data_IF_898783792598
#
_entry.id   IF_898783792598
#
_cell.length_a   1.000
_cell.length_b   1.000
_cell.length_c   1.000
_cell.angle_alpha   90.00
_cell.angle_beta   90.00
_cell.angle_gamma   90.00
#
_symmetry.space_group_name_H-M   'P 1'
#
loop_
_entity.id
_entity.type
_entity.pdbx_description
1 polymer ?
#
# COMPACT_ATOMS: atom_id res chain seq x y z
N UNK A 1 53.10 17.95 3.35
CA UNK A 1 53.11 18.71 1.61
C UNK A 1 51.69 19.20 1.77
N UNK A 2 51.40 20.40 0.72
CA UNK A 2 50.24 21.10 0.46
C UNK A 2 49.90 20.26 -0.68
N UNK A 3 48.57 20.86 -0.93
CA UNK A 3 47.78 21.43 -2.09
C UNK A 3 46.38 21.16 -1.73
N UNK A 4 45.94 22.19 -1.66
CA UNK A 4 44.87 22.87 -2.75
C UNK A 4 43.74 22.36 -3.47
N UNK A 5 42.54 22.35 -4.02
CA UNK A 5 42.12 23.78 -4.15
C UNK A 5 40.61 23.64 -4.27
N UNK A 6 40.14 24.63 -3.17
CA UNK A 6 38.74 25.73 -3.15
C UNK A 6 38.70 26.47 -4.84
N UNK A 7 37.73 27.25 -4.76
CA UNK A 7 36.57 27.56 -5.01
C UNK A 7 35.98 28.41 -6.06
N UNK A 8 34.59 28.30 -6.28
CA UNK A 8 33.69 28.50 -7.28
C UNK A 8 33.31 30.61 -7.20
N UNK A 9 34.06 30.97 -8.43
CA UNK A 9 33.80 32.22 -8.64
C UNK A 9 32.17 33.06 -9.02
N UNK A 10 31.45 33.71 -8.87
CA UNK A 10 30.61 34.51 -9.28
C UNK A 10 30.90 36.12 -9.73
N UNK A 11 30.44 36.22 -11.27
CA UNK A 11 30.40 37.55 -11.38
C UNK A 11 29.72 38.72 -11.41
N UNK A 12 30.52 39.98 -11.17
CA UNK A 12 30.23 41.72 -10.83
C UNK A 12 30.03 42.07 -12.49
N UNK A 13 29.77 43.13 -12.22
CA UNK A 13 29.16 44.39 -13.12
C UNK A 13 30.33 45.10 -13.55
N UNK A 14 30.13 46.21 -14.95
CA UNK A 14 30.36 47.48 -15.02
C UNK A 14 30.49 47.93 -16.41
N UNK A 15 29.69 48.46 -17.22
CA UNK A 15 30.42 50.10 -16.80
C UNK A 15 29.96 50.57 -18.57
N UNK A 16 29.86 51.79 -18.92
CA UNK A 16 29.58 53.31 -18.45
C UNK A 16 29.02 54.12 -19.58
N UNK A 17 28.79 55.37 -19.44
CA UNK A 17 28.91 57.09 -19.84
C UNK A 17 29.44 57.03 -21.41
N UNK A 18 28.71 58.18 -22.32
CA UNK A 18 27.94 59.46 -21.31
C UNK A 18 28.24 60.36 -22.85
N UNK A 19 27.19 61.81 -23.02
CA UNK A 19 27.11 62.82 -23.73
C UNK A 19 26.22 63.48 -23.72
N UNK A 20 25.88 64.85 -22.96
CA UNK A 20 25.05 65.93 -23.52
C UNK A 20 26.23 66.70 -24.31
N UNK A 21 26.12 68.09 -24.89
CA UNK A 21 25.02 69.07 -24.41
C UNK A 21 23.87 70.02 -25.21
N UNK A 22 23.32 71.12 -24.86
CA UNK A 22 23.07 72.87 -24.96
C UNK A 22 21.69 72.64 -25.82
N UNK A 23 21.27 74.13 -25.13
CA UNK A 23 19.85 74.31 -25.55
C UNK A 23 20.04 75.75 -26.12
N UNK A 24 18.76 76.11 -26.43
CA UNK A 24 18.52 77.22 -26.98
C UNK A 24 16.72 77.56 -26.93
N UNK A 25 16.33 78.73 -26.89
CA UNK A 25 14.77 78.56 -26.44
C UNK A 25 14.53 80.26 -27.20
N UNK A 26 13.77 80.94 -27.48
CA UNK A 26 12.54 80.95 -28.24
C UNK A 26 12.17 81.49 -29.42
N UNK A 27 10.70 80.78 -30.06
CA UNK A 27 9.76 81.62 -30.56
C UNK A 27 8.90 80.60 -31.51
N UNK A 28 7.47 81.35 -31.53
CA UNK A 28 6.90 80.05 -31.83
C UNK A 28 6.21 80.12 -33.61
N UNK A 29 6.08 79.46 -34.21
CA UNK A 29 5.59 78.98 -35.79
C UNK A 29 4.02 78.17 -35.00
N UNK A 30 3.70 79.43 -35.81
CA UNK A 30 2.00 78.80 -35.90
C UNK A 30 2.02 78.10 -37.41
N UNK A 31 1.88 76.99 -37.56
CA UNK A 31 1.12 76.59 -38.31
C UNK A 31 0.03 75.32 -38.14
N UNK A 32 -1.13 75.40 -39.27
CA UNK A 32 -2.52 74.85 -39.02
C UNK A 32 -2.63 73.75 -38.60
N UNK A 33 -3.74 73.32 -37.50
CA UNK A 33 -4.06 72.04 -37.22
C UNK A 33 -4.84 70.83 -38.48
N UNK A 34 -3.89 70.01 -38.69
CA UNK A 34 -4.48 69.08 -39.60
C UNK A 34 -4.79 68.18 -38.47
N UNK A 35 -5.94 67.59 -38.64
CA UNK A 35 -6.53 66.78 -37.90
C UNK A 35 -6.26 65.52 -38.09
N UNK A 36 -5.16 65.07 -37.31
CA UNK A 36 -5.03 63.86 -37.26
C UNK A 36 -5.99 62.81 -36.21
N UNK A 37 -6.46 62.20 -37.68
CA UNK A 37 -7.16 60.99 -37.30
C UNK A 37 -6.48 59.80 -36.85
N UNK A 38 -6.78 59.94 -35.04
CA UNK A 38 -6.28 58.71 -34.44
C UNK A 38 -7.03 57.48 -34.54
N UNK A 39 -6.59 57.06 -35.23
CA UNK A 39 -7.09 55.33 -35.50
C UNK A 39 -6.44 54.45 -33.50
N UNK A 40 -7.34 54.46 -33.05
CA UNK A 40 -6.58 53.75 -31.76
C UNK A 40 -6.83 52.51 -32.55
N UNK A 41 -5.96 51.54 -32.18
CA UNK A 41 -6.31 50.20 -32.52
C UNK A 41 -7.05 49.55 -31.50
N UNK A 42 -7.94 49.37 -32.15
CA UNK A 42 -8.74 48.71 -31.05
C UNK A 42 -8.35 47.36 -31.09
N UNK A 43 -7.75 46.86 -29.81
CA UNK A 43 -7.10 45.79 -29.36
C UNK A 43 -8.56 44.98 -28.86
N UNK A 44 -8.65 43.92 -30.17
CA UNK A 44 -9.83 43.00 -29.99
C UNK A 44 -9.57 42.18 -29.46
N UNK A 45 -10.04 41.89 -27.83
CA UNK A 45 -10.22 41.06 -27.09
C UNK A 45 -10.69 39.69 -27.97
N UNK A 46 -9.95 38.91 -28.13
CA UNK A 46 -10.51 37.76 -28.53
C UNK A 46 -11.61 37.00 -28.16
N UNK A 47 -12.58 37.01 -29.48
CA UNK A 47 -14.42 36.72 -28.63
C UNK A 47 -14.10 35.59 -27.45
N UNK A 48 -14.82 36.19 -26.24
CA UNK A 48 -15.12 34.93 -24.86
C UNK A 48 -15.83 34.16 -25.24
N UNK A 49 -15.50 33.20 -25.39
CA UNK A 49 -16.04 31.97 -25.23
C UNK A 49 -17.63 31.82 -25.37
N UNK A 50 -18.35 32.05 -26.00
CA UNK A 50 -19.94 31.93 -26.11
C UNK A 50 -20.25 31.88 -24.92
N UNK A 51 -21.02 32.69 -24.25
CA UNK A 51 -22.14 32.52 -22.44
C UNK A 51 -22.68 30.78 -22.45
N UNK A 52 -23.43 30.41 -23.73
CA UNK A 52 -23.99 29.15 -23.54
C UNK A 52 -22.80 27.95 -23.13
N UNK A 53 -21.42 27.79 -24.50
CA UNK A 53 -20.57 26.72 -23.61
C UNK A 53 -19.52 26.84 -22.52
N UNK A 54 -19.80 28.23 -21.55
CA UNK A 54 -19.18 28.44 -20.73
C UNK A 54 -20.56 27.97 -19.56
N UNK A 55 -21.61 28.18 -19.91
CA UNK A 55 -22.79 27.27 -18.93
C UNK A 55 -22.65 25.83 -19.40
N UNK A 56 -22.86 25.17 -20.46
CA UNK A 56 -22.70 23.68 -20.65
C UNK A 56 -20.95 23.38 -19.59
N UNK A 57 -20.22 23.54 -19.98
CA UNK A 57 -18.64 23.12 -18.86
C UNK A 57 -18.69 23.66 -17.86
N UNK A 58 -19.63 24.72 -17.20
CA UNK A 58 -19.47 24.84 -15.70
C UNK A 58 -20.29 23.51 -15.45
N UNK A 59 -21.71 23.35 -15.84
CA UNK A 59 -22.87 22.44 -15.41
C UNK A 59 -22.11 20.90 -15.77
N UNK A 60 -21.14 20.73 -16.77
CA UNK A 60 -20.38 19.60 -16.95
C UNK A 60 -19.56 18.75 -15.75
N UNK A 61 -18.69 20.03 -14.94
CA UNK A 61 -18.08 20.34 -13.65
C UNK A 61 -18.64 19.88 -12.62
N UNK A 62 -20.12 20.54 -12.26
CA UNK A 62 -20.81 20.32 -11.53
C UNK A 62 -21.68 19.13 -11.02
N UNK A 63 -21.47 18.82 -12.55
CA UNK A 63 -22.41 17.34 -12.63
C UNK A 63 -20.92 16.03 -11.96
N UNK A 64 -19.84 16.57 -12.84
CA UNK A 64 -18.55 15.25 -12.27
C UNK A 64 -18.33 16.01 -11.17
N UNK A 65 -18.21 16.80 -9.80
CA UNK A 65 -18.58 16.90 -8.47
C UNK A 65 -19.19 16.19 -8.10
N UNK A 66 -20.80 16.56 -8.42
CA UNK A 66 -21.91 15.57 -7.80
C UNK A 66 -21.30 14.46 -7.56
N UNK A 67 -20.96 13.74 -9.34
CA UNK A 67 -20.83 12.12 -9.34
C UNK A 67 -19.65 11.89 -8.59
N UNK A 68 -18.42 12.54 -8.24
CA UNK A 68 -17.51 12.19 -7.10
C UNK A 68 -17.67 12.04 -5.87
N UNK A 69 -18.90 13.06 -5.57
CA UNK A 69 -19.21 13.14 -4.23
C UNK A 69 -20.49 11.94 -3.73
N UNK A 70 -21.10 11.65 -4.72
CA UNK A 70 -22.31 10.74 -4.88
C UNK A 70 -21.58 9.14 -4.59
N UNK A 71 -20.37 9.16 -5.21
CA UNK A 71 -19.40 8.37 -5.32
C UNK A 71 -18.54 8.07 -3.72
N UNK A 72 -18.31 8.95 -3.52
CA UNK A 72 -17.37 9.48 -2.25
C UNK A 72 -18.67 8.71 -1.77
N UNK A 73 -19.43 8.90 -1.22
CA UNK A 73 -20.68 9.15 -0.15
C UNK A 73 -21.23 7.34 -0.46
N UNK A 74 -21.22 6.69 -1.60
CA UNK A 74 -21.70 5.24 -1.79
C UNK A 74 -20.20 4.76 -1.51
N UNK A 75 -19.02 4.84 -1.41
CA UNK A 75 -17.90 4.03 -0.74
C UNK A 75 -17.74 4.34 0.64
N UNK A 76 -18.10 5.61 1.71
CA UNK A 76 -18.86 5.40 2.98
C UNK A 76 -20.14 4.52 3.55
N UNK A 77 -20.52 5.24 2.40
CA UNK A 77 -22.00 3.64 2.95
C UNK A 77 -21.68 2.66 2.79
N UNK A 78 -21.44 1.93 1.90
CA UNK A 78 -20.97 0.38 1.71
C UNK A 78 -19.99 0.09 2.65
N UNK A 79 -19.03 1.33 3.15
CA UNK A 79 -18.20 0.62 4.82
C UNK A 79 -19.52 0.62 6.03
N UNK A 80 -20.28 1.73 6.12
CA UNK A 80 -20.76 1.36 6.98
C UNK A 80 -22.47 0.33 6.47
N UNK A 81 -22.73 0.06 5.24
CA UNK A 81 -24.05 -0.69 5.13
C UNK A 81 -23.20 -2.42 5.65
N UNK A 82 -24.52 -2.80 6.73
CA UNK A 82 -24.22 -3.91 6.96
C UNK A 82 -25.63 -4.06 6.20
N UNK A 83 -25.98 -5.28 5.32
CA UNK A 83 -26.91 -6.44 4.67
C UNK A 83 -27.78 -6.54 5.69
N UNK A 84 -27.24 -7.23 6.43
CA UNK A 84 -28.21 -8.36 7.29
C UNK A 84 -28.95 -7.35 8.71
N UNK A 85 -28.79 -6.26 8.71
CA UNK A 85 -29.26 -4.95 9.61
C UNK A 85 -29.28 -5.73 11.47
N UNK A 86 -28.25 -6.58 11.08
CA UNK A 86 -27.84 -7.01 12.57
C UNK A 86 -27.15 -5.99 13.19
N UNK A 87 -27.64 -5.07 14.01
CA UNK A 87 -27.03 -3.75 15.10
C UNK A 87 -25.63 -5.05 15.32
N UNK A 88 -24.57 -4.28 15.12
CA UNK A 88 -23.20 -4.50 15.62
C UNK A 88 -23.10 -4.67 17.38
N UNK A 89 -24.26 -5.58 18.22
CA UNK A 89 -24.46 -5.39 19.36
C UNK A 89 -24.64 -6.76 19.72
N UNK A 90 -23.77 -7.76 19.54
CA UNK A 90 -23.76 -8.03 21.13
C UNK A 90 -22.29 -8.53 21.08
N UNK A 91 -21.45 -8.09 22.22
CA UNK A 91 -20.63 -9.17 22.59
C UNK A 91 -21.28 -10.35 23.03
N UNK A 92 -21.63 -11.37 21.77
CA UNK A 92 -21.66 -12.58 22.45
C UNK A 92 -20.79 -12.63 23.83
N UNK A 93 -20.86 -13.03 24.54
CA UNK A 93 -19.63 -13.63 25.65
C UNK A 93 -19.04 -14.80 24.61
N UNK A 94 -17.81 -14.23 24.38
CA UNK A 94 -17.36 -15.56 23.50
C UNK A 94 -17.01 -16.99 24.32
N UNK A 95 -18.54 -17.64 24.20
CA UNK A 95 -18.05 -19.05 25.25
C UNK A 95 -16.65 -19.42 24.42
N UNK A 96 -15.43 -19.65 25.78
CA UNK A 96 -14.17 -20.05 25.07
C UNK A 96 -14.72 -21.20 24.50
N UNK A 97 -14.64 -21.20 23.19
CA UNK A 97 -14.72 -22.61 22.69
C UNK A 97 -13.04 -23.06 22.47
N UNK A 98 -12.95 -23.56 23.96
CA UNK A 98 -11.86 -24.32 24.84
C UNK A 98 -12.33 -25.97 23.45
N UNK A 99 -10.98 -25.12 22.21
CA UNK A 99 -10.50 -26.00 21.30
C UNK A 99 -9.76 -26.61 22.34
N UNK A 100 -9.67 -28.29 22.91
CA UNK A 100 -8.71 -28.78 23.47
C UNK A 100 -8.00 -29.12 22.31
N UNK A 101 -6.89 -28.88 22.35
CA UNK A 101 -5.35 -28.72 21.50
C UNK A 101 -4.33 -29.60 22.14
N UNK A 102 -4.20 -30.76 21.41
CA UNK A 102 -3.24 -31.56 21.89
C UNK A 102 -1.81 -30.96 22.53
N UNK A 103 -1.19 -30.90 23.23
CA UNK A 103 0.23 -30.23 23.87
C UNK A 103 0.83 -29.54 22.43
N UNK A 104 0.85 -28.77 21.90
CA UNK A 104 1.79 -28.73 20.45
C UNK A 104 3.12 -27.89 21.66
N UNK A 105 3.92 -28.26 21.10
CA UNK A 105 5.05 -27.92 21.02
C UNK A 105 5.53 -26.47 20.64
N UNK A 106 5.58 -25.27 21.25
CA UNK A 106 5.46 -23.69 21.29
C UNK A 106 6.87 -23.62 20.19
N UNK A 107 6.54 -22.86 18.97
CA UNK A 107 7.64 -22.13 18.73
C UNK A 107 8.05 -21.05 19.07
N UNK A 108 9.44 -20.90 19.18
CA UNK A 108 10.40 -19.89 20.02
C UNK A 108 9.49 -18.82 19.66
N UNK A 109 9.19 -18.49 18.33
CA UNK A 109 8.44 -17.29 17.94
C UNK A 109 7.46 -17.23 15.97
N UNK A 110 6.69 -17.30 16.07
CA UNK A 110 6.03 -17.00 15.04
C UNK A 110 6.32 -15.76 14.25
N UNK A 111 6.67 -15.99 12.95
CA UNK A 111 6.76 -14.81 11.47
C UNK A 111 5.64 -15.05 10.72
N UNK A 112 5.37 -14.04 10.80
CA UNK A 112 4.32 -13.39 9.22
C UNK A 112 4.71 -12.65 7.98
N UNK A 113 5.12 -13.47 7.22
CA UNK A 113 5.63 -12.59 6.28
C UNK A 113 3.98 -12.16 5.03
N UNK A 114 3.65 -11.22 5.09
CA UNK A 114 2.26 -10.85 4.27
C UNK A 114 3.33 -9.91 3.00
N UNK A 115 3.19 -10.75 2.22
CA UNK A 115 3.77 -10.34 0.97
C UNK A 115 2.48 -9.20 0.03
N UNK A 116 2.37 -8.37 0.50
CA UNK A 116 0.85 -7.01 -0.17
C UNK A 116 0.94 -7.62 -1.91
N UNK A 117 -0.23 -7.88 -2.14
CA UNK A 117 -0.35 -8.87 -3.86
C UNK A 117 0.19 -9.31 -4.45
N UNK A 118 0.87 -10.54 -3.49
CA UNK A 118 1.63 -11.41 -4.38
C UNK A 118 0.61 -12.86 -4.79
N UNK A 119 0.45 -12.33 -6.16
CA UNK A 119 -0.51 -13.68 -6.43
C UNK A 119 0.01 -15.38 -6.68
N UNK A 120 -0.86 -16.17 -6.76
CA UNK A 120 -0.59 -17.86 -6.47
C UNK A 120 0.74 -18.25 -7.76
N UNK A 121 0.33 -17.79 -8.65
CA UNK A 121 1.22 -18.59 -10.05
C UNK A 121 3.11 -17.73 -9.62
N UNK A 122 3.12 -16.56 -9.47
CA UNK A 122 4.46 -16.25 -8.85
C UNK A 122 5.01 -16.51 -7.74
N UNK A 123 4.27 -16.92 -6.73
CA UNK A 123 4.52 -17.35 -5.57
C UNK A 123 4.98 -18.82 -5.87
N UNK A 124 4.11 -19.69 -6.67
CA UNK A 124 4.40 -21.21 -6.86
C UNK A 124 6.21 -20.90 -7.40
N UNK A 125 6.25 -19.74 -8.49
CA UNK A 125 8.07 -19.63 -9.24
C UNK A 125 8.75 -20.10 -8.25
N UNK A 126 8.53 -19.12 -7.05
CA UNK A 126 9.51 -18.65 -6.27
C UNK A 126 10.33 -19.73 -5.13
N UNK A 127 11.65 -19.62 -5.38
CA UNK A 127 12.82 -20.96 -5.38
C UNK A 127 12.66 -20.90 -3.90
N UNK A 128 12.95 -20.00 -3.06
CA UNK A 128 13.17 -20.03 -1.70
C UNK A 128 11.66 -20.47 -1.18
N UNK A 129 10.82 -19.80 -1.32
CA UNK A 129 9.23 -20.46 -1.01
C UNK A 129 9.29 -22.07 -1.29
N UNK A 130 9.35 -22.14 -2.62
CA UNK A 130 9.14 -23.65 -2.93
C UNK A 130 10.26 -24.46 -1.39
N UNK A 131 11.36 -24.24 -1.14
CA UNK A 131 12.05 -24.88 -0.57
C UNK A 131 11.44 -24.92 0.86
N UNK A 132 10.77 -24.18 1.50
CA UNK A 132 10.03 -23.76 2.65
C UNK A 132 8.76 -24.14 2.68
N UNK A 133 8.11 -24.51 1.59
CA UNK A 133 6.88 -25.33 1.27
C UNK A 133 7.42 -27.05 0.97
N UNK A 134 8.26 -27.37 0.71
CA UNK A 134 9.00 -28.84 0.60
C UNK A 134 9.10 -29.18 2.27
N UNK A 135 9.17 -28.46 3.22
CA UNK A 135 9.48 -29.06 4.58
C UNK A 135 8.21 -28.78 5.53
N UNK A 136 7.05 -28.47 5.03
CA UNK A 136 5.95 -27.28 5.58
C UNK A 136 4.57 -27.48 4.84
N UNK A 137 3.54 -27.06 5.44
CA UNK A 137 2.25 -26.83 4.50
C UNK A 137 1.75 -25.86 3.45
N UNK A 138 1.16 -26.22 2.34
CA UNK A 138 1.01 -24.97 1.55
C UNK A 138 -0.76 -25.19 1.25
N UNK A 139 -1.17 -24.33 0.94
CA UNK A 139 -2.85 -24.23 0.01
C UNK A 139 -2.69 -23.20 -0.78
N UNK A 140 -3.51 -23.39 -1.83
CA UNK A 140 -4.05 -22.37 -2.70
C UNK A 140 -5.17 -21.70 -1.70
N UNK A 141 -5.35 -20.60 -1.85
CA UNK A 141 -5.65 -19.49 -0.63
C UNK A 141 -6.74 -18.38 -1.45
N UNK A 142 -8.49 -18.89 -1.83
CA UNK A 142 -9.18 -17.79 -1.97
C UNK A 142 -9.33 -16.99 -0.72
N UNK A 143 -8.57 -15.45 -1.41
CA UNK A 143 -8.69 -14.80 -0.03
C UNK A 143 -10.16 -13.79 0.17
N UNK A 144 -11.32 -14.32 -0.58
CA UNK A 144 -12.57 -13.48 -0.75
C UNK A 144 -12.78 -12.50 -1.33
N UNK A 145 -13.85 -11.95 -1.61
CA UNK A 145 -13.78 -10.74 -1.33
C UNK A 145 -15.11 -9.56 -0.58
N UNK A 146 -14.54 -8.09 -0.58
CA UNK A 146 -13.56 -7.71 -1.64
C UNK A 146 -12.30 -7.49 -1.27
N UNK A 147 -11.12 -7.94 -2.20
CA UNK A 147 -10.05 -8.70 -1.81
C UNK A 147 -8.84 -7.58 -2.22
N UNK A 148 -9.49 -5.89 -1.24
CA UNK A 148 -8.67 -5.38 -0.50
C UNK A 148 -7.76 -5.34 0.44
N UNK A 149 -6.52 -4.78 0.23
CA UNK A 149 -5.98 -4.80 1.46
C UNK A 149 -6.62 -4.84 2.81
N UNK A 150 -6.82 -3.96 3.20
CA UNK A 150 -7.57 -3.42 4.49
C UNK A 150 -8.47 -4.60 4.99
N UNK A 151 -8.98 -5.29 4.05
CA UNK A 151 -10.60 -6.09 3.91
C UNK A 151 -9.26 -7.76 4.36
N UNK A 152 -8.86 -8.02 3.78
CA UNK A 152 -8.18 -8.93 3.76
C UNK A 152 -7.14 -9.01 5.43
N UNK A 153 -6.52 -7.56 5.34
CA UNK A 153 -5.82 -7.31 6.83
C UNK A 153 -6.49 -8.09 7.75
N UNK A 154 -8.26 -7.32 7.92
CA UNK A 154 -8.81 -8.17 8.61
C UNK A 154 -9.13 -9.18 9.12
N UNK A 155 -9.40 -9.89 7.96
CA UNK A 155 -9.43 -11.57 7.85
C UNK A 155 -8.29 -12.16 8.57
N UNK A 156 -7.03 -11.61 8.20
CA UNK A 156 -5.77 -12.34 8.46
C UNK A 156 -5.55 -12.48 9.85
N UNK A 157 -6.21 -10.86 10.37
CA UNK A 157 -5.96 -10.74 11.47
C UNK A 157 -6.99 -11.82 12.59
N UNK A 158 -7.92 -12.10 12.28
CA UNK A 158 -9.14 -11.97 13.35
C UNK A 158 -10.58 -13.23 12.61
N UNK A 159 -10.00 -14.32 11.51
CA UNK A 159 -10.78 -14.85 11.16
C UNK A 159 -12.41 -14.49 10.21
N UNK A 160 -12.41 -13.66 10.68
CA UNK A 160 -13.63 -12.70 10.33
C UNK A 160 -13.48 -12.48 9.09
N UNK A 161 -14.31 -12.65 8.39
CA UNK A 161 -14.64 -12.53 6.92
C UNK A 161 -14.80 -10.72 6.38
N UNK A 162 -14.30 -10.60 5.20
CA UNK A 162 -14.50 -9.28 4.84
C UNK A 162 -16.00 -8.92 4.79
N UNK A 163 -16.62 -9.29 4.49
CA UNK A 163 -18.14 -9.55 4.62
C UNK A 163 -19.01 -8.74 5.74
N UNK A 164 -18.81 -9.20 6.75
CA UNK A 164 -18.03 -9.15 8.60
C UNK A 164 -17.86 -7.95 9.43
N UNK A 165 -16.50 -7.88 8.47
CA UNK A 165 -15.42 -7.13 9.72
C UNK A 165 -15.92 -6.04 9.95
N UNK A 166 -16.51 -4.97 8.91
CA UNK A 166 -16.93 -3.68 9.09
C UNK A 166 -16.12 -3.00 8.60
N UNK A 167 -14.56 -4.09 7.88
CA UNK A 167 -13.91 -2.98 6.86
C UNK A 167 -13.84 -3.58 4.99
N UNK A 168 -14.39 -2.71 4.50
CA UNK A 168 -14.35 -3.21 2.98
C UNK A 168 -13.97 -2.51 2.03
N UNK A 169 -13.27 -1.69 2.71
CA UNK A 169 -12.35 -0.55 1.56
C UNK A 169 -11.51 -0.33 1.86
N UNK A 170 -10.43 0.02 0.83
CA UNK A 170 -9.14 0.69 1.02
C UNK A 170 -9.32 2.29 2.14
N UNK A 171 -10.02 3.05 1.96
CA UNK A 171 -10.77 3.94 2.41
C UNK A 171 -11.24 3.66 3.75
N UNK A 172 -11.15 2.45 4.63
CA UNK A 172 -11.49 2.48 6.04
C UNK A 172 -10.42 3.26 6.73
N UNK A 173 -10.85 4.32 7.27
CA UNK A 173 -9.63 4.79 8.57
C UNK A 173 -10.32 4.52 10.12
N UNK A 174 -9.76 3.97 10.84
CA UNK A 174 -9.83 3.72 11.93
C UNK A 174 -9.17 2.52 12.50
N UNK A 175 -9.97 2.20 13.71
CA UNK A 175 -9.95 0.98 14.62
C UNK A 175 -10.97 -0.03 14.26
N UNK A 176 -10.18 -1.21 14.19
CA UNK A 176 -11.06 -2.27 13.86
C UNK A 176 -12.00 -3.06 14.88
N UNK A 177 -13.45 -3.18 14.90
CA UNK A 177 -14.15 -3.83 16.04
C UNK A 177 -13.85 -5.43 16.18
N UNK A 178 -13.13 -5.72 15.18
CA UNK A 178 -13.27 -7.61 15.39
C UNK A 178 -11.98 -7.51 15.94
N UNK A 179 -11.68 -8.66 17.11
CA UNK A 179 -10.40 -9.05 17.95
C UNK A 179 -9.86 -9.58 17.54
N UNK A 180 -8.23 -9.51 17.42
CA UNK A 180 -7.62 -9.93 16.22
C UNK A 180 -6.32 -10.61 17.46
N UNK A 181 -5.56 -11.54 16.67
CA UNK A 181 -4.45 -12.49 17.03
C UNK A 181 -3.70 -11.49 17.59
N UNK A 182 -3.33 -10.12 16.91
CA UNK A 182 -2.43 -9.11 17.71
C UNK A 182 -2.66 -8.76 19.28
N UNK A 183 -3.86 -8.30 19.28
CA UNK A 183 -4.54 -8.22 20.26
C UNK A 183 -4.38 -9.38 21.91
N UNK A 184 -4.72 -10.89 20.85
CA UNK A 184 -4.86 -11.90 22.00
C UNK A 184 -3.51 -11.76 22.30
N UNK A 185 -2.47 -11.99 21.60
CA UNK A 185 -0.58 -12.36 21.97
C UNK A 185 -0.26 -11.01 23.08
N UNK A 186 -0.63 -9.89 22.74
CA UNK A 186 -0.25 -8.68 23.93
C UNK A 186 -1.15 -9.46 25.36
N UNK A 187 -2.29 -9.72 24.90
CA UNK A 187 -3.32 -9.79 26.61
C UNK A 187 -2.70 -11.38 27.00
N UNK A 188 -2.38 -11.74 26.33
CA UNK A 188 -1.28 -13.08 26.87
C UNK A 188 0.22 -12.74 27.09
N UNK A 189 0.50 -11.96 27.10
CA UNK A 189 2.07 -11.04 27.46
C UNK A 189 3.12 -11.37 26.42
N UNK A 190 2.54 -11.93 25.25
CA UNK A 190 3.48 -12.02 24.58
C UNK A 190 4.37 -10.68 23.52
N UNK A 191 5.12 -10.74 23.13
CA UNK A 191 5.87 -9.53 22.72
C UNK A 191 5.58 -9.63 21.11
N UNK A 192 4.64 -8.65 20.74
CA UNK A 192 4.39 -8.24 19.44
C UNK A 192 4.66 -7.44 18.74
N UNK A 193 5.70 -7.55 17.52
CA UNK A 193 5.94 -6.28 16.40
C UNK A 193 5.89 -6.20 15.38
N UNK A 194 5.39 -5.53 14.64
CA UNK A 194 5.35 -5.29 13.15
C UNK A 194 6.36 -4.19 12.52
N UNK A 195 6.77 -4.54 11.74
CA UNK A 195 7.74 -3.85 10.45
C UNK A 195 6.38 -3.58 9.03
N UNK A 196 6.75 -2.62 8.52
CA UNK A 196 5.41 -2.34 7.55
C UNK A 196 5.37 -1.53 6.67
N UNK A 197 5.16 -1.16 4.98
CA UNK A 197 5.46 -0.36 4.41
C UNK A 197 4.35 0.82 4.75
N UNK A 198 3.20 0.77 5.35
CA UNK A 198 2.04 1.36 5.86
C UNK A 198 1.60 1.40 7.41
N UNK A 199 1.44 2.54 7.84
CA UNK A 199 0.61 2.64 8.95
C UNK A 199 -0.75 1.99 9.17
N UNK A 200 -1.33 1.33 8.23
CA UNK A 200 -2.54 0.52 8.55
C UNK A 200 -2.90 -0.66 9.39
N UNK A 201 -1.77 -1.09 9.85
CA UNK A 201 -1.78 -2.53 10.89
C UNK A 201 -1.92 -1.70 12.25
N UNK A 202 -1.53 -0.42 12.50
CA UNK A 202 -1.90 0.46 13.90
C UNK A 202 -2.94 1.27 13.90
N UNK A 203 -3.07 1.11 12.96
CA UNK A 203 -4.59 2.39 12.69
C UNK A 203 -5.74 1.57 12.79
N UNK A 204 -5.51 -0.06 12.53
CA UNK A 204 -6.67 -0.74 12.75
C UNK A 204 -6.07 -1.86 13.96
N UNK A 205 -5.10 -1.34 14.33
CA UNK A 205 -5.25 -2.63 15.96
C UNK A 205 -4.15 -1.74 16.68
N UNK A 206 -3.91 -0.69 16.87
CA UNK A 206 -3.50 0.32 17.64
C UNK A 206 -3.17 0.28 19.26
N UNK A 207 -3.72 -1.25 20.00
CA UNK A 207 -2.76 -1.86 20.65
C UNK A 207 -2.22 -3.27 20.45
N UNK A 208 -2.27 -3.40 19.48
CA UNK A 208 -2.08 -4.69 18.90
C UNK A 208 -0.48 -5.29 18.98
N UNK A 209 0.34 -4.37 18.85
CA UNK A 209 1.97 -4.24 18.70
C UNK A 209 2.63 -3.42 20.02
N UNK A 210 3.72 -4.23 20.60
CA UNK A 210 4.44 -3.49 21.40
C UNK A 210 5.18 -2.11 20.80
N UNK A 211 5.46 -2.89 19.44
CA UNK A 211 6.85 -1.86 18.54
C UNK A 211 5.83 -1.77 17.17
N UNK A 212 6.35 -0.74 16.55
CA UNK A 212 5.63 -1.06 15.17
C UNK A 212 6.81 0.16 14.47
N UNK A 213 7.01 -0.53 13.46
CA UNK A 213 8.50 0.26 12.56
C UNK A 213 7.93 0.24 11.54
N UNK A 214 7.73 1.52 10.57
CA UNK A 214 7.39 2.41 9.63
C UNK A 214 8.34 2.12 8.37
N UNK A 215 8.27 1.83 7.54
CA UNK A 215 9.08 1.48 6.85
C UNK A 215 9.11 1.77 5.44
N UNK A 216 10.12 2.22 4.76
CA UNK A 216 9.71 2.79 3.50
C UNK A 216 10.19 1.79 2.69
N UNK A 217 10.10 1.31 1.25
CA UNK A 217 10.42 0.13 0.53
C UNK A 217 11.68 0.17 0.09
N UNK A 218 12.48 1.06 0.13
CA UNK A 218 13.86 0.99 -0.02
C UNK A 218 14.57 0.25 1.38
N UNK A 219 13.91 0.67 2.69
CA UNK A 219 14.96 0.79 3.74
C UNK A 219 14.20 -0.96 4.84
N UNK A 220 12.98 -1.35 3.98
CA UNK A 220 12.27 -2.37 4.56
C UNK A 220 13.59 -3.37 4.59
N UNK A 221 13.74 -3.48 3.43
CA UNK A 221 14.79 -5.49 3.85
C UNK A 221 15.80 -5.06 5.15
N UNK A 222 16.37 -4.16 5.22
CA UNK A 222 17.56 -3.81 6.47
C UNK A 222 16.31 -4.12 7.51
N UNK A 223 15.88 -3.46 7.61
CA UNK A 223 14.42 -3.12 9.00
C UNK A 223 13.85 -4.35 9.14
N UNK A 224 13.39 -4.73 8.30
CA UNK A 224 12.67 -6.72 8.35
C UNK A 224 13.88 -7.33 9.41
N UNK A 225 15.28 -7.32 8.36
CA UNK A 225 15.94 -8.59 9.00
C UNK A 225 17.00 -7.71 10.34
N UNK A 226 16.89 -6.66 10.55
CA UNK A 226 17.03 -6.06 12.05
C UNK A 226 15.99 -7.07 13.06
N UNK A 227 14.53 -6.91 12.50
CA UNK A 227 13.16 -6.79 13.66
C UNK A 227 13.62 -8.94 13.68
N UNK A 228 14.19 -9.53 12.67
CA UNK A 228 14.07 -10.50 12.62
C UNK A 228 15.39 -11.37 13.53
N UNK A 229 16.22 -10.11 13.90
CA UNK A 229 17.57 -10.42 15.36
C UNK A 229 16.67 -10.14 16.37
N UNK A 230 15.55 -9.43 16.37
CA UNK A 230 15.03 -9.12 17.72
C UNK A 230 14.66 -10.45 18.61
N UNK A 231 13.85 -9.96 19.57
CA UNK A 231 12.74 -10.75 21.03
C UNK A 231 11.16 -11.00 20.47
N UNK A 232 10.69 -10.78 19.28
CA UNK A 232 9.38 -10.82 19.40
C UNK A 232 8.80 -12.16 19.20
N UNK A 233 7.93 -12.55 19.97
CA UNK A 233 7.28 -14.03 19.78
C UNK A 233 6.83 -13.68 18.93
N UNK A 234 6.16 -12.69 17.99
CA UNK A 234 5.04 -13.04 17.13
C UNK A 234 5.41 -11.54 16.27
N UNK A 235 5.85 -11.83 14.81
CA UNK A 235 6.46 -10.89 14.21
C UNK A 235 5.82 -10.74 13.15
N UNK A 236 4.96 -9.65 12.57
CA UNK A 236 4.31 -9.36 11.15
C UNK A 236 5.41 -8.47 10.06
N UNK A 237 5.66 -8.92 9.24
CA UNK A 237 6.43 -8.85 7.86
C UNK A 237 5.73 -8.08 7.02
N UNK A 238 5.75 -6.92 6.51
CA UNK A 238 4.35 -6.44 5.86
C UNK A 238 5.37 -5.77 4.06
N UNK A 239 5.94 -5.97 3.26
CA UNK A 239 6.35 -5.72 1.85
C UNK A 239 5.36 -5.00 1.15
N UNK A 240 5.25 -3.79 0.53
CA UNK A 240 4.44 -3.63 -0.48
C UNK A 240 4.61 -3.20 -1.77
N UNK A 241 6.41 -3.78 -1.58
CA UNK A 241 6.66 -3.86 -3.10
C UNK A 241 6.22 -4.57 -4.51
N UNK A 242 5.86 -5.73 -4.31
CA UNK A 242 4.72 -6.73 -5.06
C UNK A 242 3.57 -5.34 -5.60
N UNK A 243 2.64 -5.43 -4.93
CA UNK A 243 1.59 -4.30 -5.00
C UNK A 243 1.83 -3.40 -5.46
N UNK A 244 2.70 -2.36 -5.07
CA UNK A 244 3.71 -1.23 -5.78
C UNK A 244 3.64 -1.51 -7.19
N UNK A 245 4.64 -2.61 -7.98
CA UNK A 245 4.91 -2.86 -9.29
C UNK A 245 3.84 -3.31 -9.88
N UNK A 246 2.33 -3.71 -9.28
CA UNK A 246 1.12 -4.50 -9.95
C UNK A 246 0.53 -3.15 -10.07
N UNK A 247 0.67 -2.08 -9.18
CA UNK A 247 -0.72 -0.70 -9.43
C UNK A 247 0.50 -0.44 -10.46
N UNK A 248 1.62 0.34 -10.64
CA UNK A 248 2.41 0.89 -11.67
C UNK A 248 2.14 0.48 -12.30
N UNK A 249 2.53 -0.96 -12.85
CA UNK A 249 3.36 -1.54 -14.14
C UNK A 249 2.10 -3.20 -14.47
N UNK A 250 1.32 -3.71 -13.76
CA UNK A 250 0.60 -4.81 -13.60
C UNK A 250 1.68 -6.32 -13.61
N UNK A 251 0.85 -7.29 -13.28
CA UNK A 251 1.34 -8.40 -12.88
C UNK A 251 2.63 -8.78 -14.35
N UNK A 252 2.02 -8.61 -15.34
CA UNK A 252 2.66 -8.72 -16.51
C UNK A 252 3.88 -8.58 -16.85
N UNK A 253 4.46 -7.03 -15.84
CA UNK A 253 5.44 -6.21 -16.18
C UNK A 253 6.32 -6.64 -15.57
N UNK A 254 7.83 -6.57 -16.17
CA UNK A 254 8.95 -7.02 -15.40
C UNK A 254 9.53 -6.49 -14.42
N UNK A 255 8.78 -5.14 -13.88
CA UNK A 255 9.02 -4.65 -12.80
C UNK A 255 8.06 -5.76 -11.44
N UNK A 256 6.91 -6.25 -12.11
CA UNK A 256 6.45 -7.23 -11.26
C UNK A 256 7.23 -8.35 -10.92
N UNK A 257 7.71 -8.58 -11.62
CA UNK A 257 8.26 -10.53 -11.41
C UNK A 257 9.97 -9.55 -10.51
N UNK A 258 10.69 -8.73 -10.96
CA UNK A 258 11.80 -8.08 -10.16
C UNK A 258 11.42 -7.91 -8.63
N UNK A 259 10.41 -7.26 -8.40
CA UNK A 259 9.72 -7.56 -6.90
C UNK A 259 9.52 -8.68 -6.34
N UNK A 260 8.84 -9.20 -7.10
CA UNK A 260 8.61 -11.11 -6.81
C UNK A 260 9.56 -11.20 -6.49
N UNK A 261 10.68 -11.54 -7.01
CA UNK A 261 12.55 -12.09 -7.26
C UNK A 261 13.05 -11.74 -5.98
N UNK A 262 12.45 -9.99 -5.55
CA UNK A 262 13.56 -9.23 -4.30
C UNK A 262 13.33 -10.35 -3.30
N UNK A 263 11.26 -10.47 -3.58
CA UNK A 263 11.22 -11.33 -1.66
C UNK A 263 11.79 -12.42 -1.65
N UNK A 264 11.80 -13.05 -2.89
CA UNK A 264 11.81 -14.77 -2.17
C UNK A 264 13.52 -14.61 -2.62
N UNK A 265 14.25 -13.34 -2.76
CA UNK A 265 15.92 -13.42 -1.94
C UNK A 265 15.68 -12.98 -0.41
N UNK A 266 15.00 -12.31 -0.05
CA UNK A 266 14.74 -11.52 1.60
C UNK A 266 14.57 -12.84 2.18
N UNK A 267 13.16 -13.95 1.96
CA UNK A 267 13.11 -15.39 2.59
C UNK A 267 14.44 -16.31 2.27
N UNK A 268 15.26 -16.96 1.02
CA UNK A 268 16.34 -17.25 1.24
C UNK A 268 17.60 -16.82 2.02
N UNK A 269 17.69 -15.26 2.03
CA UNK A 269 18.65 -15.09 3.19
C UNK A 269 18.19 -15.04 4.46
N UNK A 270 16.86 -14.78 4.80
CA UNK A 270 16.57 -15.09 6.08
C UNK A 270 16.21 -16.24 6.68
N UNK A 271 15.99 -17.31 5.90
CA UNK A 271 15.76 -18.59 6.08
C UNK A 271 17.25 -20.04 6.09
N UNK A 272 18.20 -18.95 5.42
CA UNK A 272 19.73 -19.07 5.46
C UNK A 272 20.54 -18.86 6.88
N UNK A 273 19.59 -17.59 7.80
CA UNK A 273 20.31 -16.87 8.96
C UNK A 273 19.87 -17.02 9.54
N UNK A 274 18.81 -15.70 9.86
CA UNK A 274 17.53 -15.29 10.60
C UNK A 274 16.91 -16.05 11.56
N UNK A 275 16.08 -17.01 10.39
CA UNK A 275 15.16 -18.45 10.45
C UNK A 275 15.61 -19.19 11.15
N UNK A 276 15.30 -20.01 12.01
CA UNK A 276 15.41 -21.41 11.71
C UNK A 276 14.11 -22.44 12.61
N UNK A 277 14.21 -22.92 11.48
CA UNK A 277 12.53 -23.66 11.44
C UNK A 277 12.87 -24.42 11.96
N UNK A 278 13.75 -25.22 12.85
CA UNK A 278 13.58 -25.89 13.90
C UNK A 278 13.43 -25.78 15.01
N UNK A 279 13.02 -23.99 15.37
CA UNK A 279 13.10 -23.56 16.65
C UNK A 279 11.96 -22.75 16.08
N UNK A 280 11.22 -21.90 14.52
CA UNK A 280 10.67 -21.31 15.01
C UNK A 280 9.47 -21.71 13.99
N UNK A 281 8.45 -20.34 14.02
CA UNK A 281 7.31 -21.49 13.01
C UNK A 281 7.33 -19.74 11.61
N UNK A 282 7.49 -20.72 10.82
CA UNK A 282 7.12 -19.07 9.75
C UNK A 282 6.30 -19.28 8.58
N UNK A 283 4.63 -18.54 8.69
CA UNK A 283 4.24 -18.17 7.65
C UNK A 283 4.17 -17.31 6.59
N UNK A 284 4.18 -17.67 5.38
CA UNK A 284 4.02 -16.72 4.20
C UNK A 284 2.70 -16.67 3.59
N UNK A 285 2.48 -15.53 3.35
CA UNK A 285 0.55 -14.99 2.80
C UNK A 285 1.20 -14.13 1.81
N UNK A 286 -0.54 -14.13 1.20
CA UNK A 286 -0.80 -12.91 0.46
C UNK A 286 -1.87 -12.16 0.49
N UNK A 287 -1.97 -10.84 0.90
CA UNK A 287 -3.90 -10.38 1.00
C UNK A 287 -4.54 -10.34 -0.28
N UNK A 288 -3.85 -9.96 -1.07
CA UNK A 288 -4.75 -10.49 -2.55
C UNK A 288 -3.50 -10.93 -3.68
N UNK A 289 -4.18 -10.95 -5.22
CA UNK A 289 -3.13 -10.44 -6.36
C UNK A 289 -3.11 -9.48 -6.87
N UNK A 290 -2.66 -9.51 -8.74
CA UNK A 290 -2.78 -8.69 -9.32
C UNK A 290 -3.30 -8.84 -10.28
N UNK A 291 -4.42 -8.12 -11.59
CA UNK A 291 -4.54 -8.69 -12.53
C UNK A 291 -3.21 -8.06 -13.81
N UNK A 292 -3.29 -8.80 -14.74
CA UNK A 292 -2.18 -8.38 -15.61
C UNK A 292 -1.83 -7.59 -15.94
N UNK A 293 -2.72 -6.46 -15.98
CA UNK A 293 -2.88 -5.34 -16.36
C UNK A 293 -2.34 -4.22 -15.54
N UNK A 294 -2.88 -4.43 -13.95
CA UNK A 294 -2.85 -3.88 -12.93
C UNK A 294 -4.33 -3.95 -12.42
N UNK A 295 -4.05 -3.47 -11.01
CA UNK A 295 -5.17 -3.13 -10.05
C UNK A 295 -5.72 -4.50 -9.48
N UNK A 296 -6.35 -4.58 -8.56
CA UNK A 296 -7.30 -5.12 -7.94
C UNK A 296 -8.06 -4.98 -6.83
N UNK A 297 -9.10 -5.76 -6.01
CA UNK A 297 -9.99 -4.79 -5.07
C UNK A 297 -11.58 -6.23 -5.66
N UNK A 298 -11.17 -6.80 -6.67
CA UNK A 298 -12.64 -7.78 -7.06
C UNK A 298 -12.26 -8.67 -6.87
N UNK A 299 -13.78 -9.40 -7.85
CA UNK A 299 -13.54 -10.84 -7.48
C UNK A 299 -12.39 -12.08 -9.00
N UNK A 300 -11.80 -10.81 -9.38
CA UNK A 300 -11.33 -11.64 -10.66
C UNK A 300 -10.04 -12.83 -9.69
N UNK A 301 -10.33 -14.00 -10.76
CA UNK A 301 -9.86 -14.88 -10.27
C UNK A 301 -8.44 -15.10 -9.95
N UNK A 302 -7.58 -14.17 -11.20
CA UNK A 302 -5.61 -14.18 -10.60
C UNK A 302 -5.43 -13.20 -9.60
N UNK A 303 -6.90 -12.33 -8.94
CA UNK A 303 -7.02 -11.23 -7.46
C UNK A 303 -6.99 -12.17 -6.56
N UNK A 304 -8.27 -13.38 -6.12
CA UNK A 304 -8.57 -13.59 -5.31
C UNK A 304 -7.86 -14.81 -4.96
N UNK A 305 -6.73 -15.64 -5.98
CA UNK A 305 -6.38 -16.48 -5.26
C UNK A 305 -5.10 -16.26 -4.86
N UNK A 306 -4.49 -16.71 -4.03
CA UNK A 306 -2.86 -16.54 -3.41
C UNK A 306 -2.13 -17.61 -3.44
N UNK A 307 -1.39 -17.91 -2.78
CA UNK A 307 -0.30 -18.85 -2.02
C UNK A 307 -0.42 -19.03 -0.52
N UNK A 308 -0.92 -19.89 0.27
CA UNK A 308 -0.47 -19.52 1.70
C UNK A 308 0.68 -21.03 1.81
N UNK A 309 1.65 -20.27 2.55
CA UNK A 309 2.82 -21.77 3.04
C UNK A 309 2.78 -21.68 4.38
N UNK A 310 3.10 -22.49 5.44
CA UNK A 310 3.52 -22.56 6.81
C UNK A 310 4.74 -23.26 6.79
N UNK A 311 5.75 -22.90 7.05
CA UNK A 311 6.39 -24.55 7.83
C UNK A 311 6.93 -23.96 9.30
N UNK A 312 8.04 -24.87 9.81
CA UNK A 312 8.36 -25.05 11.43
C UNK A 312 7.84 -25.31 12.79
N UNK A 313 8.05 -25.01 13.54
CA UNK A 313 7.61 -25.73 14.92
C UNK A 313 6.08 -25.31 15.22
N UNK A 314 5.43 -26.47 15.43
CA UNK A 314 3.98 -26.38 15.31
C UNK A 314 2.69 -26.52 14.27
N UNK A 315 3.92 -26.54 13.09
CA UNK A 315 3.37 -26.30 12.19
C UNK A 315 2.92 -27.99 11.66
N UNK A 316 1.42 -28.66 11.23
CA UNK A 316 1.16 -30.42 11.30
C UNK A 316 0.40 -29.92 9.89
N UNK A 317 1.25 -30.96 8.88
CA UNK A 317 0.17 -31.79 8.56
C UNK A 317 -1.12 -32.53 8.59
N UNK A 318 -2.37 -32.05 8.96
CA UNK A 318 -3.27 -33.03 9.89
C UNK A 318 -4.17 -34.03 8.77
N UNK A 319 -3.96 -33.35 7.28
CA UNK A 319 -4.63 -33.47 6.41
C UNK A 319 -5.87 -32.70 5.95
N UNK A 320 -6.25 -32.19 7.02
CA UNK A 320 -7.30 -31.31 6.92
C UNK A 320 -7.52 -29.96 5.81
N UNK A 321 -6.11 -30.08 5.02
CA UNK A 321 -6.13 -28.43 3.85
C UNK A 321 -7.03 -29.14 2.89
N UNK A 322 -8.24 -28.10 2.70
CA UNK A 322 -9.31 -28.47 1.93
C UNK A 322 -8.74 -28.67 0.49
N UNK A 323 -7.72 -27.93 -0.21
CA UNK A 323 -6.86 -28.16 -1.12
C UNK A 323 -5.38 -27.74 -0.71
N UNK A 324 -4.86 -29.14 -0.62
CA UNK A 324 -3.14 -28.78 -0.92
C UNK A 324 -2.44 -28.18 -2.06
N UNK A 325 -1.88 -27.34 -2.25
CA UNK A 325 -1.56 -26.71 -3.32
C UNK A 325 -0.45 -27.68 -3.98
N UNK A 326 -1.05 -28.97 -5.11
CA UNK A 326 -0.20 -29.33 -6.22
C UNK A 326 0.83 -28.86 -7.04
N UNK A 327 1.89 -28.99 -7.54
CA UNK A 327 2.24 -28.90 -9.05
C UNK A 327 1.65 -27.79 -9.61
N UNK A 328 0.47 -28.57 -9.93
CA UNK A 328 0.13 -27.93 -11.49
C UNK A 328 -1.45 -27.24 -11.13
N UNK A 329 -1.33 -26.87 -10.24
CA UNK A 329 -2.49 -26.39 -9.40
C UNK A 329 -1.93 -24.42 -9.52
N UNK A 330 -0.51 -24.22 -9.82
CA UNK A 330 0.00 -23.00 -8.72
C UNK A 330 0.60 -22.38 -10.55
#
# INVERSE_FOLDING_TARGET
MVDERKEVEAPREAGDAESSPEGLDPRPVEEPARAVQETRPQLALPDFIPRAKFSTVLILILISILGVYILLGYMEWTNDYDPDGVPSRSAASAAQVEVAMAPQTRPRRVIILLVDGLRADFAGDMSALGRIRASGVSAITDVGTPSYSRSSYAVISSGVRQDRSGIRTNAFHGTATVDSIWNRARAAGLRVEVVANLSWWTELWPQGFDSSTLATMDNFPQLATEALRGNADLLLLHPTIVDYAGHERGARSPMYQDAVNSIDRLLANWTNGQIDLSRDALIVLSDHGHRWKGGHGGPEHEVVTTLSVASGVGVVDDGRLIEKASSDQI
#
